data_IF_030698427089
#
_entry.id   IF_030698427089
#
_cell.length_a   1.000
_cell.length_b   1.000
_cell.length_c   1.000
_cell.angle_alpha   90.00
_cell.angle_beta   90.00
_cell.angle_gamma   90.00
#
_symmetry.space_group_name_H-M   'P 1'
#
loop_
_entity.id
_entity.type
_entity.pdbx_description
1 polymer ?
#
# COMPACT_ATOMS: atom_id res chain seq x y z
N UNK A 1 -23.65 -6.49 -16.77
CA UNK A 1 -22.64 -5.49 -16.85
C UNK A 1 -23.47 -4.70 -15.36
N UNK A 2 -22.16 -5.19 -13.92
CA UNK A 2 -22.98 -4.57 -12.85
C UNK A 2 -22.07 -2.93 -12.81
N UNK A 3 -22.97 -2.57 -12.17
CA UNK A 3 -22.89 -0.51 -11.57
C UNK A 3 -22.03 -1.27 -10.33
N UNK A 4 -20.76 -0.51 -9.93
CA UNK A 4 -20.02 -0.14 -8.82
C UNK A 4 -19.90 0.98 -8.45
N UNK A 5 -20.14 0.72 -7.23
CA UNK A 5 -19.94 2.23 -6.57
C UNK A 5 -18.13 2.05 -6.15
N UNK A 6 -17.56 2.91 -6.11
CA UNK A 6 -15.93 3.12 -6.07
C UNK A 6 -16.25 4.12 -4.72
N UNK A 7 -16.03 3.74 -3.66
CA UNK A 7 -16.59 4.34 -2.42
C UNK A 7 -14.97 4.53 -1.84
N UNK A 8 -14.74 5.82 -1.27
CA UNK A 8 -13.01 6.51 -1.34
C UNK A 8 -13.19 7.67 -1.01
N UNK A 9 -11.96 8.16 -0.40
CA UNK A 9 -11.48 9.52 -0.25
C UNK A 9 -11.34 10.08 -1.39
N UNK A 10 -11.73 10.99 -2.22
CA UNK A 10 -11.07 12.21 -2.85
C UNK A 10 -10.92 11.41 -4.62
N UNK A 11 -11.68 10.18 -4.65
CA UNK A 11 -12.24 9.69 -5.61
C UNK A 11 -11.68 10.42 -7.21
N UNK A 12 -13.13 10.96 -7.07
CA UNK A 12 -12.81 11.95 -8.35
C UNK A 12 -11.31 12.59 -8.88
N UNK A 13 -11.07 13.59 -7.18
CA UNK A 13 -9.68 14.69 -7.85
C UNK A 13 -8.26 13.01 -7.93
N UNK A 14 -8.32 11.65 -7.43
CA UNK A 14 -7.75 11.30 -7.67
C UNK A 14 -7.86 10.72 -8.94
N UNK A 15 -8.87 10.55 -9.54
CA UNK A 15 -9.30 10.13 -11.14
C UNK A 15 -8.49 11.24 -12.16
N UNK A 16 -9.03 11.81 -12.22
CA UNK A 16 -8.39 13.69 -12.68
C UNK A 16 -6.95 13.49 -12.84
N UNK A 17 -6.21 13.34 -11.75
CA UNK A 17 -5.01 13.09 -12.02
C UNK A 17 -4.25 11.93 -12.51
N UNK A 18 -5.47 11.01 -12.24
CA UNK A 18 -4.26 9.51 -13.32
C UNK A 18 -4.85 9.96 -14.51
N UNK A 19 -5.92 10.20 -14.94
CA UNK A 19 -6.75 10.55 -16.35
C UNK A 19 -5.69 11.64 -16.98
N UNK A 20 -4.92 12.49 -16.45
CA UNK A 20 -3.98 13.61 -16.78
C UNK A 20 -2.84 13.10 -16.65
N UNK A 21 -2.39 11.89 -16.04
CA UNK A 21 -1.13 11.30 -16.32
C UNK A 21 0.31 11.68 -15.40
N UNK A 22 -0.52 12.35 -13.99
CA UNK A 22 0.35 13.12 -13.19
C UNK A 22 0.49 12.70 -11.56
N UNK A 23 -0.43 11.34 -11.71
CA UNK A 23 -0.14 10.26 -10.70
C UNK A 23 -0.32 8.48 -11.05
N UNK A 24 0.38 7.61 -10.64
CA UNK A 24 -0.06 6.59 -11.00
C UNK A 24 -1.45 6.21 -10.36
N UNK A 25 -2.04 5.05 -11.01
CA UNK A 25 -3.57 4.45 -11.14
C UNK A 25 -3.38 3.49 -9.57
N UNK A 26 -2.12 3.36 -9.19
CA UNK A 26 -2.34 2.75 -8.21
C UNK A 26 -3.23 3.40 -7.17
N UNK A 27 -3.36 4.20 -6.84
CA UNK A 27 -4.23 4.74 -5.55
C UNK A 27 -5.86 4.18 -5.69
N UNK A 28 -6.12 4.29 -7.42
CA UNK A 28 -7.16 3.44 -7.36
C UNK A 28 -7.63 2.26 -7.54
N UNK A 29 -6.67 1.57 -6.83
CA UNK A 29 -7.04 -0.06 -6.58
C UNK A 29 -7.43 -0.89 -7.98
N UNK A 30 -6.98 -0.51 -9.30
CA UNK A 30 -7.59 -1.32 -10.11
C UNK A 30 -8.61 -0.50 -10.73
N UNK A 31 -9.56 0.22 -10.25
CA UNK A 31 -10.84 0.76 -10.79
C UNK A 31 -10.76 1.94 -12.00
N UNK A 32 -9.99 2.25 -12.20
CA UNK A 32 -9.35 2.96 -13.44
C UNK A 32 -9.29 1.72 -14.61
N UNK A 33 -8.75 0.84 -14.42
CA UNK A 33 -8.43 -0.33 -15.38
C UNK A 33 -9.61 -1.25 -15.81
N UNK A 34 -10.66 -1.05 -14.87
CA UNK A 34 -12.09 -2.05 -14.25
C UNK A 34 -12.58 -0.92 -15.10
N UNK A 35 -12.38 0.53 -15.39
CA UNK A 35 -13.73 1.54 -16.22
C UNK A 35 -12.94 1.69 -17.54
N UNK A 36 -11.68 1.25 -17.74
CA UNK A 36 -11.48 1.47 -19.07
C UNK A 36 -11.52 0.02 -19.96
N UNK A 37 -11.98 -1.01 -19.30
CA UNK A 37 -12.46 -2.19 -19.80
C UNK A 37 -13.78 -2.19 -19.97
N UNK A 38 -14.74 -1.37 -19.50
CA UNK A 38 -16.18 -0.98 -19.72
C UNK A 38 -17.03 -2.56 -19.67
N UNK A 39 -16.27 -3.74 -18.60
CA UNK A 39 -17.40 -4.40 -18.65
C UNK A 39 -18.32 -4.23 -17.28
N UNK A 40 -18.07 -3.41 -16.58
CA UNK A 40 -18.93 -2.58 -15.21
C UNK A 40 -18.33 -1.24 -15.63
N UNK A 41 -19.84 -0.88 -14.69
CA UNK A 41 -19.97 0.64 -14.91
C UNK A 41 -19.62 1.35 -13.51
N UNK A 42 -18.28 2.08 -13.39
CA UNK A 42 -17.80 2.26 -12.05
C UNK A 42 -18.52 4.19 -11.98
N UNK A 43 -19.13 4.19 -10.54
CA UNK A 43 -19.76 5.36 -9.83
C UNK A 43 -18.78 5.59 -9.27
N UNK A 44 -18.05 6.48 -9.40
CA UNK A 44 -17.37 7.33 -8.14
C UNK A 44 -18.49 7.91 -7.00
N UNK A 45 -17.61 8.29 -5.75
CA UNK A 45 -18.21 8.84 -4.68
C UNK A 45 -17.23 9.34 -4.17
N UNK A 46 -16.70 10.24 -3.83
CA UNK A 46 -16.19 11.31 -2.82
C UNK A 46 -16.52 11.25 -1.60
N UNK A 47 -15.67 11.08 -0.80
CA UNK A 47 -15.60 11.24 0.68
C UNK A 47 -15.29 12.18 1.24
N UNK A 48 -16.19 13.19 1.72
CA UNK A 48 -15.41 14.68 1.81
C UNK A 48 -15.14 13.80 3.50
N UNK A 49 -13.37 14.57 4.12
CA UNK A 49 -13.22 14.06 4.87
C UNK A 49 -14.04 15.10 6.77
N UNK A 50 -14.46 15.91 6.13
CA UNK A 50 -15.86 16.80 6.66
C UNK A 50 -16.80 16.83 6.75
N UNK A 51 -17.39 15.78 6.08
CA UNK A 51 -18.68 15.16 5.88
C UNK A 51 -19.02 13.62 6.58
N UNK A 52 -19.40 13.86 7.89
CA UNK A 52 -19.93 12.64 8.56
C UNK A 52 -20.74 11.70 8.34
N UNK A 53 -20.94 10.92 8.45
CA UNK A 53 -21.37 9.10 7.95
C UNK A 53 -22.99 9.82 7.48
N UNK A 54 -23.52 10.82 8.00
CA UNK A 54 -24.70 11.63 7.33
C UNK A 54 -24.36 12.11 6.05
N UNK A 55 -23.26 12.54 5.68
CA UNK A 55 -22.99 13.59 4.90
C UNK A 55 -22.65 12.39 3.41
N UNK A 56 -21.69 11.51 3.93
CA UNK A 56 -22.10 10.55 2.76
C UNK A 56 -23.00 9.70 2.42
N UNK A 57 -23.66 9.31 3.04
CA UNK A 57 -25.57 8.96 2.74
C UNK A 57 -26.18 10.22 2.10
N UNK A 58 -26.39 11.54 2.17
CA UNK A 58 -27.47 12.04 1.87
C UNK A 58 -26.69 12.45 0.77
N UNK A 59 -25.21 12.90 0.15
CA UNK A 59 -24.73 13.29 -0.78
C UNK A 59 -24.23 11.94 -1.87
N UNK A 60 -24.53 10.71 -1.44
CA UNK A 60 -24.23 9.78 -2.43
C UNK A 60 -25.73 8.81 -2.39
N UNK A 61 -26.93 9.31 -2.21
CA UNK A 61 -27.97 8.14 -1.64
C UNK A 61 -28.65 7.44 -3.07
N UNK A 62 -28.59 8.80 -4.28
CA UNK A 62 -28.57 7.88 -5.16
C UNK A 62 -27.86 6.97 -6.48
N UNK A 63 -26.56 7.24 -5.60
CA UNK A 63 -25.03 6.50 -6.52
C UNK A 63 -25.41 5.17 -5.23
N UNK A 64 -25.83 4.96 -4.55
CA UNK A 64 -26.05 3.81 -3.90
C UNK A 64 -27.60 3.11 -4.27
N UNK A 65 -28.70 3.68 -4.28
CA UNK A 65 -29.24 3.11 -4.97
C UNK A 65 -29.19 2.19 -6.35
N UNK A 66 -28.66 2.81 -7.08
CA UNK A 66 -28.01 2.88 -8.34
C UNK A 66 -27.26 1.55 -8.07
N UNK A 67 -26.48 1.36 -7.72
CA UNK A 67 -25.30 0.59 -7.64
C UNK A 67 -25.13 -0.72 -7.11
N UNK A 68 -24.93 -1.78 -7.92
CA UNK A 68 -25.37 -3.13 -7.39
C UNK A 68 -23.93 -4.11 -6.61
N UNK A 69 -22.71 -3.33 -6.73
CA UNK A 69 -21.45 -3.93 -5.77
C UNK A 69 -21.23 -2.55 -5.35
N UNK A 70 -20.96 -1.94 -3.99
CA UNK A 70 -20.16 -1.25 -3.13
C UNK A 70 -18.48 -1.34 -3.17
N UNK A 71 -17.93 -1.30 -3.49
CA UNK A 71 -16.33 -1.25 -2.97
C UNK A 71 -15.86 -0.39 -2.61
N UNK A 72 -14.39 -0.67 -1.59
CA UNK A 72 -13.71 0.26 -0.49
C UNK A 72 -12.59 -0.13 -0.97
N UNK A 73 -11.72 0.53 -1.07
CA UNK A 73 -10.29 0.36 -1.09
C UNK A 73 -9.73 0.27 0.01
N UNK A 74 -10.32 0.78 0.98
CA UNK A 74 -9.60 0.78 2.48
C UNK A 74 -11.17 0.53 3.39
N UNK A 75 -11.21 -0.26 4.48
CA UNK A 75 -12.44 -0.55 5.39
C UNK A 75 -11.91 0.40 6.33
N UNK A 76 -12.96 1.64 6.65
CA UNK A 76 -13.19 2.27 7.73
C UNK A 76 -14.25 1.59 8.85
N UNK A 77 -14.40 1.26 9.52
CA UNK A 77 -15.26 0.83 10.37
C UNK A 77 -16.00 1.40 10.95
N UNK A 78 -16.09 2.56 11.26
CA UNK A 78 -16.66 3.82 12.07
C UNK A 78 -17.79 4.59 10.42
N UNK A 79 -17.21 4.52 9.74
CA UNK A 79 -17.84 4.97 8.32
C UNK A 79 -19.06 4.20 7.84
N UNK A 80 -18.36 2.45 7.97
CA UNK A 80 -19.49 1.80 7.25
C UNK A 80 -20.58 1.12 8.12
N UNK A 81 -20.71 1.49 9.70
CA UNK A 81 -21.46 0.53 10.53
C UNK A 81 -23.15 1.04 10.03
N UNK A 82 -23.13 2.67 9.12
CA UNK A 82 -24.59 2.71 8.99
C UNK A 82 -25.43 2.16 7.66
N UNK A 83 -24.03 1.53 6.72
CA UNK A 83 -24.03 1.04 5.36
C UNK A 83 -24.48 -0.58 5.79
N UNK A 84 -23.95 -1.32 6.41
CA UNK A 84 -24.47 -2.20 7.41
C UNK A 84 -24.95 -2.58 7.78
N UNK A 85 -25.80 -1.78 8.52
CA UNK A 85 -26.66 -1.88 9.35
C UNK A 85 -28.25 -1.80 8.32
N UNK A 86 -28.21 -0.81 7.41
CA UNK A 86 -29.05 -0.79 6.65
C UNK A 86 -28.80 -1.51 5.50
N UNK A 87 -28.08 -2.16 5.51
CA UNK A 87 -28.14 -4.08 4.60
C UNK A 87 -28.52 -5.00 5.71
N UNK A 88 -28.22 -4.72 6.99
CA UNK A 88 -28.97 -6.12 8.32
C UNK A 88 -30.07 -5.47 8.42
N UNK A 89 -30.90 -4.37 8.51
CA UNK A 89 -32.25 -3.71 8.00
C UNK A 89 -32.82 -4.52 7.07
N UNK A 90 -32.35 -4.96 5.58
CA UNK A 90 -33.25 -5.43 4.46
C UNK A 90 -33.15 -4.37 3.59
N UNK A 91 -32.60 -3.20 3.68
CA UNK A 91 -32.84 -2.13 2.88
C UNK A 91 -32.00 -2.16 2.29
N UNK A 92 -30.70 -2.57 1.84
CA UNK A 92 -29.87 -2.46 0.79
C UNK A 92 -29.42 -4.40 1.37
N UNK A 93 -30.44 -5.53 0.93
CA UNK A 93 -30.03 -7.04 1.18
C UNK A 93 -29.11 -6.99 -0.02
N UNK A 94 -29.97 -6.77 -1.44
CA UNK A 94 -29.47 -7.16 -2.74
C UNK A 94 -28.06 -6.80 -3.13
N UNK A 95 -27.51 -5.78 -2.35
CA UNK A 95 -26.00 -4.99 -2.72
C UNK A 95 -25.20 -5.57 -1.86
N UNK A 96 -24.21 -6.13 -2.81
CA UNK A 96 -22.62 -6.47 -2.61
C UNK A 96 -21.98 -5.92 -2.04
N UNK A 97 -21.12 -5.65 -1.01
CA UNK A 97 -20.14 -4.93 -0.50
C UNK A 97 -18.77 -5.94 -0.50
N UNK A 98 -18.06 -5.38 -0.55
CA UNK A 98 -16.55 -5.63 -1.24
C UNK A 98 -15.46 -4.46 0.12
N UNK A 99 -14.62 -4.69 0.15
CA UNK A 99 -13.82 -4.43 0.74
C UNK A 99 -12.12 -4.84 0.64
N UNK A 100 -11.32 -3.53 0.83
CA UNK A 100 -9.79 -4.25 0.80
C UNK A 100 -9.81 -3.65 2.49
N UNK A 101 -8.81 -4.81 3.28
CA UNK A 101 -8.35 -4.73 4.51
C UNK A 101 -6.98 -5.05 4.39
N UNK A 102 -6.42 -3.96 5.43
CA UNK A 102 -4.82 -3.84 5.31
C UNK A 102 -4.90 -4.70 6.73
N UNK A 103 -5.27 -4.43 7.11
CA UNK A 103 -4.90 -5.22 8.71
C UNK A 103 -5.51 -6.41 9.24
N UNK A 104 -5.49 -7.50 10.45
CA UNK A 104 -5.68 -7.87 10.98
C UNK A 104 -7.47 -7.62 11.35
N UNK A 105 -8.62 -8.47 11.14
CA UNK A 105 -9.73 -8.09 11.76
C UNK A 105 -10.06 -8.38 13.08
N UNK A 106 -9.93 -7.80 14.19
CA UNK A 106 -9.73 -8.18 15.17
C UNK A 106 -11.15 -8.18 15.68
N UNK A 107 -11.61 -9.33 16.94
CA UNK A 107 -12.90 -9.35 17.97
C UNK A 107 -12.91 -8.13 18.35
N UNK A 108 -12.01 -7.27 18.57
CA UNK A 108 -12.58 -5.89 19.46
C UNK A 108 -12.37 -6.00 20.82
N UNK A 109 -12.64 -4.62 21.51
CA UNK A 109 -11.81 -4.43 22.67
C UNK A 109 -12.71 -5.14 23.84
N UNK A 110 -14.39 -4.47 23.42
CA UNK A 110 -15.10 -4.96 24.85
C UNK A 110 -16.35 -5.38 23.87
N UNK A 111 -17.51 -5.66 24.59
CA UNK A 111 -18.86 -6.40 23.95
C UNK A 111 -19.60 -5.38 23.03
N UNK A 112 -19.59 -3.95 23.33
CA UNK A 112 -20.25 -3.48 22.10
C UNK A 112 -19.57 -3.98 20.86
N UNK A 113 -18.26 -3.12 20.66
CA UNK A 113 -17.04 -2.92 19.46
C UNK A 113 -16.74 -4.72 18.97
N UNK A 114 -17.44 -5.49 19.71
CA UNK A 114 -17.46 -7.03 19.42
C UNK A 114 -18.64 -7.36 18.10
N UNK A 115 -20.10 -6.28 18.88
CA UNK A 115 -20.75 -6.79 18.32
C UNK A 115 -21.18 -5.87 17.13
N UNK A 116 -20.66 -4.70 17.13
CA UNK A 116 -20.32 -3.39 15.79
C UNK A 116 -19.24 -4.32 15.00
N UNK A 117 -18.39 -4.63 15.32
CA UNK A 117 -17.83 -5.42 14.54
C UNK A 117 -18.24 -6.72 13.78
N UNK A 118 -18.91 -7.94 14.45
CA UNK A 118 -19.59 -8.59 13.56
C UNK A 118 -20.63 -8.17 12.57
N UNK A 119 -21.24 -7.50 13.09
CA UNK A 119 -22.53 -7.08 12.37
C UNK A 119 -22.12 -5.98 10.75
N UNK A 120 -20.61 -5.07 11.29
CA UNK A 120 -20.06 -4.64 10.06
C UNK A 120 -19.12 -5.92 8.69
N UNK A 121 -18.60 -6.79 9.46
CA UNK A 121 -17.95 -7.45 8.52
C UNK A 121 -18.95 -8.63 8.42
N UNK A 122 -19.97 -9.57 8.82
CA UNK A 122 -21.21 -10.13 8.37
C UNK A 122 -21.63 -9.61 7.31
N UNK A 123 -21.71 -8.40 6.99
CA UNK A 123 -22.16 -7.88 6.08
C UNK A 123 -21.40 -7.71 4.22
N UNK A 124 -20.09 -8.28 4.81
CA UNK A 124 -19.33 -8.01 3.32
C UNK A 124 -19.50 -9.35 2.88
N UNK A 125 -20.04 -9.46 1.47
CA UNK A 125 -19.60 -10.65 0.32
C UNK A 125 -18.04 -10.64 0.54
N UNK A 126 -17.32 -9.62 0.18
CA UNK A 126 -15.70 -10.52 0.33
C UNK A 126 -14.56 -9.30 1.12
N UNK A 127 -13.87 -9.79 1.70
CA UNK A 127 -13.04 -8.96 2.11
C UNK A 127 -11.43 -9.24 1.46
N UNK A 128 -10.84 -8.72 1.29
CA UNK A 128 -9.43 -8.62 0.37
C UNK A 128 -8.70 -8.23 0.97
N UNK A 129 -7.39 -9.05 0.96
CA UNK A 129 -6.23 -9.15 2.26
C UNK A 129 -4.90 -8.81 1.36
N UNK A 130 -4.08 -7.63 1.42
CA UNK A 130 -3.37 -7.59 0.82
C UNK A 130 -1.86 -8.47 1.68
N UNK A 131 -2.53 -9.39 2.90
CA UNK A 131 -1.43 -10.02 3.56
C UNK A 131 -2.03 -11.43 3.87
N UNK A 132 -1.61 -12.26 3.60
CA UNK A 132 -2.21 -13.77 4.10
C UNK A 132 -2.09 -13.96 5.09
N UNK A 133 -1.03 -13.48 5.91
CA UNK A 133 -1.29 -13.53 7.63
C UNK A 133 -2.29 -12.36 7.96
N UNK A 134 -2.37 -11.42 8.02
CA UNK A 134 -3.67 -11.37 8.91
C UNK A 134 -5.28 -11.57 8.10
N UNK A 135 -4.81 -12.44 6.55
CA UNK A 135 -6.52 -13.15 6.37
C UNK A 135 -6.36 -14.40 7.57
N UNK A 136 -5.04 -15.17 7.39
CA UNK A 136 -5.64 -16.10 8.75
C UNK A 136 -5.62 -15.96 9.60
N UNK A 137 -5.19 -14.68 10.23
CA UNK A 137 -5.55 -14.33 11.74
C UNK A 137 -6.66 -14.12 11.65
N UNK A 138 -7.49 -12.88 10.87
CA UNK A 138 -8.76 -13.07 11.22
C UNK A 138 -9.68 -14.00 11.35
N UNK A 139 -9.35 -15.00 9.85
CA UNK A 139 -10.28 -16.33 9.95
C UNK A 139 -9.84 -17.17 11.31
N UNK A 140 -9.02 -17.11 11.91
CA UNK A 140 -8.57 -18.24 13.53
C UNK A 140 -9.45 -16.95 14.34
N UNK A 141 -9.52 -15.96 14.68
CA UNK A 141 -10.48 -14.82 15.13
C UNK A 141 -12.03 -15.14 15.13
N UNK A 142 -12.18 -16.06 14.03
CA UNK A 142 -13.77 -15.84 13.52
C UNK A 142 -14.85 -14.79 13.58
N UNK A 143 -13.84 -13.55 13.06
CA UNK A 143 -14.57 -12.17 12.56
C UNK A 143 -14.99 -12.03 11.32
N UNK A 144 -14.36 -12.87 10.30
CA UNK A 144 -14.80 -13.47 8.98
C UNK A 144 -14.68 -15.07 8.65
N UNK A 145 -15.63 -15.20 7.68
CA UNK A 145 -15.66 -16.22 7.27
C UNK A 145 -15.15 -16.65 6.12
N UNK A 146 -14.39 -17.91 6.01
CA UNK A 146 -13.55 -18.53 5.06
C UNK A 146 -13.97 -17.88 3.40
N UNK A 147 -15.62 -18.11 3.48
CA UNK A 147 -16.25 -17.87 2.12
C UNK A 147 -16.23 -16.13 1.65
N UNK A 148 -15.29 -15.37 2.51
CA UNK A 148 -15.52 -13.85 2.47
C UNK A 148 -14.47 -13.68 2.22
N UNK A 149 -13.24 -14.07 2.90
CA UNK A 149 -12.20 -13.81 2.90
C UNK A 149 -11.16 -14.29 1.40
N UNK A 150 -10.59 -13.30 0.95
CA UNK A 150 -9.73 -13.44 -0.33
C UNK A 150 -8.36 -13.04 -0.47
N UNK A 151 -7.04 -13.33 -0.60
CA UNK A 151 -6.45 -12.78 -0.82
C UNK A 151 -5.98 -11.42 -2.34
N UNK A 152 -5.46 -10.60 -2.13
CA UNK A 152 -5.68 -9.53 -3.40
C UNK A 152 -3.97 -8.76 -3.64
N UNK A 153 -3.46 -9.27 -4.76
CA UNK A 153 -2.39 -8.99 -5.05
C UNK A 153 -2.12 -7.36 -5.72
N UNK A 154 -1.07 -6.61 -4.96
CA UNK A 154 -1.39 -5.01 -5.14
C UNK A 154 0.31 -4.73 -5.51
N UNK A 155 -0.26 -3.74 -6.54
CA UNK A 155 0.75 -3.34 -7.11
C UNK A 155 1.29 -2.00 -7.63
N UNK A 156 2.05 -1.30 -8.61
CA UNK A 156 2.20 -0.08 -8.93
C UNK A 156 1.29 -0.65 -10.34
N UNK A 157 1.79 1.01 -11.38
CA UNK A 157 0.97 0.93 -12.84
C UNK A 157 1.98 1.09 -13.61
N UNK A 158 2.89 -0.16 -13.79
CA UNK A 158 3.94 -0.45 -14.80
C UNK A 158 4.16 0.38 -15.88
N UNK A 159 2.64 0.76 -17.12
CA UNK A 159 2.97 2.04 -17.96
C UNK A 159 2.66 3.31 -17.46
N UNK A 160 2.31 3.61 -16.40
CA UNK A 160 2.66 4.65 -16.10
C UNK A 160 4.06 5.02 -15.51
N UNK A 161 4.41 3.94 -14.55
CA UNK A 161 5.91 3.77 -14.57
C UNK A 161 7.34 3.88 -15.44
N UNK A 162 6.70 3.01 -16.59
CA UNK A 162 7.77 3.14 -17.91
C UNK A 162 7.51 4.38 -19.06
N UNK A 163 6.70 4.84 -18.39
CA UNK A 163 6.82 6.47 -19.59
C UNK A 163 6.94 7.36 -18.70
N UNK A 164 6.77 7.29 -17.43
CA UNK A 164 7.86 8.62 -16.56
C UNK A 164 9.02 8.27 -16.15
N UNK A 165 9.55 7.35 -16.17
CA UNK A 165 10.79 6.66 -15.79
C UNK A 165 11.53 5.99 -17.05
N UNK A 166 11.57 6.10 -18.15
CA UNK A 166 12.07 4.79 -19.08
C UNK A 166 13.31 4.75 -19.07
N UNK A 167 14.19 5.93 -18.44
CA UNK A 167 15.82 5.81 -18.69
C UNK A 167 15.76 4.99 -16.49
N UNK A 168 16.83 4.19 -15.97
CA UNK A 168 16.80 3.81 -14.84
C UNK A 168 17.82 3.52 -14.42
N UNK A 169 18.92 4.50 -14.05
CA UNK A 169 19.94 4.56 -13.70
C UNK A 169 20.19 3.73 -12.15
N UNK A 170 21.46 3.27 -12.09
CA UNK A 170 22.39 2.72 -10.93
C UNK A 170 23.01 3.47 -10.17
N UNK A 171 22.74 4.36 -9.82
CA UNK A 171 23.50 5.42 -9.03
C UNK A 171 24.22 4.76 -7.67
N UNK A 172 24.77 5.90 -6.93
CA UNK A 172 26.14 5.52 -6.06
C UNK A 172 25.40 5.92 -4.70
N UNK A 173 24.13 5.91 -4.37
CA UNK A 173 23.58 6.44 -3.33
C UNK A 173 22.44 5.32 -2.80
N UNK A 174 21.61 5.05 -1.42
CA UNK A 174 20.93 4.45 -1.32
C UNK A 174 19.66 4.98 -0.79
N UNK A 175 18.64 4.78 -0.76
CA UNK A 175 17.25 5.67 -0.45
C UNK A 175 16.06 4.68 0.11
N UNK A 176 16.04 5.69 1.27
CA UNK A 176 14.33 5.31 1.51
C UNK A 176 13.54 6.37 2.03
N UNK A 177 12.43 5.96 1.45
CA UNK A 177 11.25 6.58 1.13
C UNK A 177 10.13 5.92 1.99
N UNK A 178 9.77 6.85 3.12
CA UNK A 178 8.88 5.71 3.74
C UNK A 178 8.42 6.82 5.00
N UNK A 179 7.37 6.90 5.69
CA UNK A 179 6.27 7.89 6.49
C UNK A 179 6.19 6.85 7.75
N UNK A 180 6.04 5.74 7.57
CA UNK A 180 5.12 4.71 8.62
C UNK A 180 5.82 3.65 9.17
N UNK A 181 6.27 4.35 10.74
CA UNK A 181 6.87 3.32 11.58
C UNK A 181 8.48 2.59 10.86
N UNK A 182 8.99 3.83 10.49
CA UNK A 182 10.23 3.70 10.40
C UNK A 182 11.60 3.87 11.09
N UNK A 183 12.56 2.73 11.36
CA UNK A 183 13.02 2.87 11.95
C UNK A 183 14.42 2.99 11.20
N UNK A 184 14.54 4.44 11.66
CA UNK A 184 15.58 5.40 10.59
C UNK A 184 17.02 5.33 11.87
N UNK A 185 16.45 5.42 13.01
CA UNK A 185 17.90 4.98 13.77
C UNK A 185 18.57 4.29 13.55
N UNK A 186 18.37 2.90 13.64
CA UNK A 186 18.94 1.94 13.17
C UNK A 186 19.57 1.66 11.95
N UNK A 187 18.63 2.73 10.80
CA UNK A 187 19.54 3.03 9.24
C UNK A 187 20.74 3.85 9.69
N UNK A 188 20.62 4.93 9.92
CA UNK A 188 21.77 5.77 9.94
C UNK A 188 22.95 5.42 10.98
N UNK A 189 22.56 4.47 11.73
CA UNK A 189 23.80 3.47 12.41
C UNK A 189 24.53 2.61 11.72
N UNK A 190 23.26 1.90 10.63
CA UNK A 190 24.47 1.29 10.07
C UNK A 190 24.91 1.99 8.85
N UNK A 191 24.58 3.60 8.40
CA UNK A 191 25.68 4.04 7.36
C UNK A 191 26.62 4.72 7.87
N UNK A 192 26.79 5.34 9.30
CA UNK A 192 27.98 6.51 9.65
C UNK A 192 29.56 6.26 9.76
N UNK A 193 29.81 5.05 9.70
CA UNK A 193 30.85 4.53 9.61
C UNK A 193 30.82 3.94 8.04
N UNK A 194 29.92 3.66 7.07
CA UNK A 194 30.50 3.48 5.88
C UNK A 194 30.84 4.49 4.59
N UNK A 195 31.61 4.10 3.95
CA UNK A 195 31.58 5.01 2.57
C UNK A 195 30.09 5.13 1.80
N UNK A 196 29.22 4.89 1.69
CA UNK A 196 28.18 4.38 0.96
C UNK A 196 27.32 5.96 1.55
N UNK A 197 26.55 6.40 0.37
CA UNK A 197 25.39 7.53 0.26
C UNK A 197 24.25 7.05 0.84
N UNK A 198 23.40 7.48 1.49
CA UNK A 198 22.15 7.44 1.95
C UNK A 198 21.63 8.69 1.73
N UNK A 199 20.01 8.53 1.35
CA UNK A 199 19.43 9.51 1.28
C UNK A 199 17.52 9.18 2.09
N UNK A 200 17.66 9.64 2.27
CA UNK A 200 15.94 9.41 3.44
C UNK A 200 14.99 10.51 3.48
N UNK A 201 14.14 10.22 2.80
CA UNK A 201 13.41 11.28 2.46
C UNK A 201 11.68 10.87 3.23
N UNK A 202 10.91 11.81 4.34
CA UNK A 202 10.17 11.40 5.36
C UNK A 202 9.25 12.01 5.63
N UNK A 203 8.21 12.17 6.10
CA UNK A 203 7.55 13.74 7.17
C UNK A 203 8.19 13.98 8.40
N UNK A 204 7.51 14.70 8.93
CA UNK A 204 8.02 15.17 10.57
C UNK A 204 6.75 14.24 11.23
N UNK A 205 5.42 14.31 11.33
CA UNK A 205 5.02 13.75 11.64
C UNK A 205 4.04 12.72 10.70
N UNK A 206 3.52 11.74 11.43
CA UNK A 206 3.01 10.60 10.46
C UNK A 206 2.30 9.80 11.40
N UNK A 207 0.82 10.08 11.95
CA UNK A 207 0.01 9.68 13.31
C UNK A 207 1.12 9.32 14.49
N UNK A 208 1.46 7.98 14.84
CA UNK A 208 1.73 8.09 15.75
C UNK A 208 3.69 7.89 16.20
N UNK A 209 3.84 8.41 14.94
CA UNK A 209 5.48 8.57 14.72
C UNK A 209 6.31 10.43 14.67
N UNK A 210 6.82 10.81 15.35
CA UNK A 210 7.51 11.35 15.48
C UNK A 210 9.20 11.42 15.14
N UNK A 211 9.62 12.11 13.69
CA UNK A 211 11.09 11.75 13.29
C UNK A 211 11.36 13.14 13.43
N UNK A 212 11.35 14.26 14.81
CA UNK A 212 11.93 15.26 15.05
C UNK A 212 12.94 14.91 15.45
N UNK A 213 13.46 14.11 15.99
CA UNK A 213 14.88 13.44 16.30
C UNK A 213 15.61 13.38 15.33
N UNK A 214 15.40 13.47 14.01
CA UNK A 214 16.11 13.50 12.80
C UNK A 214 16.99 14.66 12.46
N UNK A 215 16.34 15.97 13.26
CA UNK A 215 16.84 17.49 12.77
C UNK A 215 18.32 17.62 13.54
N UNK A 216 18.69 16.28 14.39
CA UNK A 216 19.81 16.21 15.22
C UNK A 216 21.05 15.14 14.28
N UNK A 217 20.37 14.92 13.31
CA UNK A 217 21.41 13.80 12.29
C UNK A 217 21.18 14.71 10.63
N UNK A 218 20.70 16.15 10.54
CA UNK A 218 20.53 16.68 9.47
C UNK A 218 21.91 17.33 9.39
N UNK A 219 22.95 17.40 8.61
CA UNK A 219 24.31 17.74 8.17
C UNK A 219 25.35 17.65 9.38
N UNK A 220 24.98 16.33 9.59
CA UNK A 220 25.87 16.06 11.28
C UNK A 220 26.57 14.95 10.19
N UNK A 221 26.55 14.23 9.26
CA UNK A 221 27.59 13.03 8.66
C UNK A 221 27.09 13.67 6.99
N UNK A 222 28.50 13.71 6.43
CA UNK A 222 28.83 13.97 4.67
C UNK A 222 28.26 12.82 4.10
N UNK A 223 27.92 11.74 4.37
CA UNK A 223 27.12 10.40 3.65
C UNK A 223 25.76 10.29 3.91
N UNK A 224 24.87 11.13 4.66
CA UNK A 224 23.47 10.94 5.16
C UNK A 224 22.73 12.04 4.83
N UNK A 225 22.24 12.21 3.69
CA UNK A 225 20.81 13.39 3.46
C UNK A 225 19.76 13.23 4.18
N UNK A 226 18.82 13.51 4.85
CA UNK A 226 17.65 14.04 5.42
C UNK A 226 16.89 15.03 4.80
N UNK A 227 15.82 14.18 4.12
CA UNK A 227 14.31 15.49 3.59
C UNK A 227 13.72 14.96 4.37
N UNK A 228 12.77 16.20 4.79
CA UNK A 228 11.56 16.53 5.45
C UNK A 228 10.40 16.93 4.11
N UNK A 229 9.43 15.79 3.52
CA UNK A 229 8.68 16.40 2.66
C UNK A 229 7.41 16.43 2.72
N UNK A 230 6.65 16.84 2.06
CA UNK A 230 5.16 17.10 2.49
C UNK A 230 4.08 16.09 1.76
N UNK A 231 2.84 16.10 0.99
CA UNK A 231 2.13 14.86 0.37
C UNK A 231 1.80 15.47 -0.60
N UNK A 232 2.57 15.96 -1.43
CA UNK A 232 2.03 16.84 -2.63
C UNK A 232 2.67 16.15 -3.43
N UNK A 233 1.90 15.76 -4.83
CA UNK A 233 1.91 15.00 -5.99
C UNK A 233 3.22 15.21 -6.76
N UNK A 234 4.16 16.46 -6.63
CA UNK A 234 5.16 16.91 -7.08
C UNK A 234 6.37 15.91 -6.28
N UNK A 235 6.15 16.32 -5.14
CA UNK A 235 7.15 15.16 -3.70
C UNK A 235 6.90 13.92 -4.30
N UNK A 236 5.46 13.60 -4.64
CA UNK A 236 5.65 11.89 -4.82
C UNK A 236 6.35 11.20 -6.56
N UNK A 237 6.16 12.10 -6.66
CA UNK A 237 7.04 12.22 -8.72
C UNK A 237 8.79 12.31 -8.49
N UNK A 238 9.27 13.57 -7.46
CA UNK A 238 10.42 13.66 -7.04
C UNK A 238 10.42 12.04 -6.24
N UNK A 239 10.10 11.76 -5.41
CA UNK A 239 10.33 10.71 -4.91
C UNK A 239 10.84 9.28 -5.42
N UNK A 240 9.74 8.84 -6.64
CA UNK A 240 10.10 7.93 -7.70
C UNK A 240 10.78 7.94 -8.38
N UNK A 241 11.15 9.61 -8.99
CA UNK A 241 12.37 9.64 -9.16
C UNK A 241 14.26 9.53 -8.70
N UNK A 242 14.12 9.91 -7.12
CA UNK A 242 15.04 9.11 -6.26
C UNK A 242 15.26 7.47 -6.53
N UNK A 243 14.02 6.90 -6.28
CA UNK A 243 13.94 5.33 -6.49
C UNK A 243 14.07 5.13 -7.54
N UNK A 244 13.94 5.80 -8.96
CA UNK A 244 14.46 5.51 -10.25
C UNK A 244 16.24 5.38 -10.39
N UNK A 245 16.86 6.40 -9.54
CA UNK A 245 18.25 6.72 -9.53
C UNK A 245 19.34 5.79 -8.88
N UNK A 246 18.07 5.40 -7.47
CA UNK A 246 19.21 4.77 -6.32
C UNK A 246 19.69 3.30 -6.94
N UNK A 247 21.11 2.40 -6.19
CA UNK A 247 21.36 1.91 -5.97
C UNK A 247 20.54 0.67 -5.87
N UNK A 248 19.92 0.97 -4.10
CA UNK A 248 19.08 0.22 -3.69
C UNK A 248 17.78 0.84 -2.78
N UNK A 249 16.93 0.19 -2.80
CA UNK A 249 15.90 0.73 -2.00
C UNK A 249 16.03 -0.01 -0.06
N UNK A 250 15.94 1.05 0.76
CA UNK A 250 15.51 0.53 2.22
C UNK A 250 14.70 0.77 2.69
N UNK A 251 14.12 -0.15 3.47
CA UNK A 251 13.11 -0.32 4.34
C UNK A 251 13.05 -0.88 5.47
N UNK A 252 13.16 0.04 6.34
CA UNK A 252 13.83 -0.15 7.96
C UNK A 252 12.43 -0.02 8.72
N UNK A 253 12.26 -0.63 9.35
CA UNK A 253 11.04 -0.97 10.38
C UNK A 253 11.14 -1.04 11.43
N UNK A 254 9.94 -0.27 12.19
CA UNK A 254 10.48 -0.21 13.87
C UNK A 254 9.55 -2.06 14.19
N UNK A 255 10.29 -3.04 14.71
CA UNK A 255 9.84 -4.26 14.71
C UNK A 255 8.49 -4.28 15.70
N UNK A 256 8.75 -3.53 16.77
CA UNK A 256 7.15 -3.47 17.61
C UNK A 256 6.20 -3.20 17.24
N UNK A 257 6.15 -2.85 15.61
CA UNK A 257 5.42 -2.27 15.31
C UNK A 257 4.63 -2.58 14.03
N UNK A 258 5.00 -3.58 13.62
CA UNK A 258 4.79 -4.38 12.25
C UNK A 258 3.74 -5.54 12.73
N UNK A 259 2.77 -5.27 12.39
CA UNK A 259 1.48 -5.73 12.51
C UNK A 259 0.73 -6.11 11.19
N UNK A 260 1.05 -5.60 10.40
CA UNK A 260 0.19 -5.51 8.92
C UNK A 260 1.77 -5.17 7.80
N UNK A 261 1.01 -5.66 6.70
CA UNK A 261 2.16 -5.33 5.25
C UNK A 261 2.91 -3.89 4.66
N UNK A 262 3.50 -3.64 6.49
CA UNK A 262 3.86 -2.42 6.40
C UNK A 262 5.09 -2.42 5.28
N UNK A 263 5.82 -1.44 4.80
CA UNK A 263 6.55 -1.23 3.82
C UNK A 263 6.36 -1.67 2.27
N UNK A 264 4.75 -2.03 2.00
CA UNK A 264 4.82 -2.92 0.69
C UNK A 264 4.79 -1.57 -0.29
N UNK A 265 4.63 -0.40 0.04
CA UNK A 265 4.25 0.53 -0.95
C UNK A 265 5.57 0.86 -1.72
N UNK A 266 6.51 1.00 -0.57
CA UNK A 266 8.59 1.28 -0.87
C UNK A 266 8.64 -0.05 -1.69
N UNK A 267 8.13 -1.49 -1.04
CA UNK A 267 8.78 -2.62 -2.08
C UNK A 267 8.18 -2.40 -3.36
N UNK A 268 6.80 -2.55 -3.72
CA UNK A 268 6.26 -2.58 -5.10
C UNK A 268 6.75 -1.40 -5.89
N UNK A 269 7.50 -0.11 -5.63
CA UNK A 269 7.71 0.92 -6.35
C UNK A 269 9.38 0.18 -6.70
N UNK A 270 9.83 -0.20 -5.55
CA UNK A 270 11.30 -0.98 -6.00
C UNK A 270 11.03 -1.44 -7.21
N UNK A 271 10.47 -2.91 -6.51
CA UNK A 271 10.08 -3.86 -7.84
C UNK A 271 10.13 -3.13 -9.28
N UNK A 272 8.63 -2.02 -9.37
CA UNK A 272 8.29 -1.42 -10.41
C UNK A 272 9.40 -0.84 -11.26
N UNK A 273 10.23 -0.15 -10.39
CA UNK A 273 11.46 0.43 -10.81
C UNK A 273 12.60 -0.17 -10.90
N UNK A 274 12.31 -1.92 -10.84
CA UNK A 274 13.69 -3.00 -10.99
C UNK A 274 15.22 -2.54 -10.20
N UNK A 275 14.60 -2.13 -9.02
CA UNK A 275 15.69 -1.78 -7.74
C UNK A 275 15.78 -3.20 -7.06
N UNK A 276 17.13 -3.23 -6.16
CA UNK A 276 17.02 -4.37 -5.28
C UNK A 276 16.54 -3.28 -3.68
N UNK A 277 16.09 -4.53 -3.03
CA UNK A 277 15.40 -4.03 -1.93
C UNK A 277 16.29 -4.60 -0.38
N UNK A 278 16.79 -3.82 0.25
CA UNK A 278 16.78 -4.48 1.66
C UNK A 278 16.03 -3.92 2.70
N UNK A 279 15.52 -4.76 3.34
CA UNK A 279 14.44 -4.60 4.06
C UNK A 279 14.39 -5.23 5.83
N UNK A 280 14.15 -4.28 6.56
CA UNK A 280 13.75 -5.50 8.35
C UNK A 280 12.81 -6.35 7.41
N UNK A 281 12.29 -7.10 8.79
CA UNK A 281 11.59 -8.79 8.79
C UNK A 281 10.31 -7.89 9.05
N UNK A 282 9.39 -8.65 8.02
CA UNK A 282 7.95 -8.52 7.94
C UNK A 282 7.49 -9.54 7.62
N UNK A 283 6.61 -10.44 8.77
CA UNK A 283 6.18 -11.80 8.57
C UNK A 283 4.81 -11.58 7.51
N UNK A 284 4.23 -10.51 7.55
CA UNK A 284 2.99 -9.38 6.97
C UNK A 284 2.83 -9.06 5.39
N UNK A 285 4.48 -9.16 5.36
CA UNK A 285 4.98 -9.11 3.71
C UNK A 285 4.32 -10.40 2.84
N UNK A 286 3.70 -9.59 1.65
CA UNK A 286 3.39 -10.79 0.62
C UNK A 286 4.69 -11.16 -0.17
N UNK A 287 5.35 -10.19 -0.03
CA UNK A 287 6.64 -10.29 -0.83
C UNK A 287 7.74 -11.20 0.07
N UNK A 288 8.11 -11.91 -0.58
CA UNK A 288 9.36 -12.87 0.07
C UNK A 288 10.13 -12.44 -0.43
N UNK A 289 11.45 -11.32 -0.32
CA UNK A 289 12.40 -10.59 -0.78
C UNK A 289 13.27 -11.12 -1.43
N UNK A 290 13.79 -13.02 0.08
CA UNK A 290 14.90 -13.77 0.24
C UNK A 290 14.38 -15.09 -1.06
N UNK A 291 13.21 -15.00 -0.93
CA UNK A 291 13.11 -16.35 -1.95
C UNK A 291 13.05 -16.08 -3.72
N UNK A 292 12.54 -14.76 -3.48
CA UNK A 292 12.40 -14.30 -4.77
C UNK A 292 13.81 -13.76 -5.28
N UNK A 293 14.69 -14.08 -4.21
CA UNK A 293 16.24 -13.29 -4.89
C UNK A 293 16.39 -11.14 -5.32
N UNK A 294 15.43 -10.86 -4.48
CA UNK A 294 15.32 -9.68 -4.88
C UNK A 294 15.78 -8.85 -4.42
N UNK A 295 16.57 -8.60 -3.23
CA UNK A 295 17.39 -8.10 -2.35
C UNK A 295 17.49 -9.17 -0.84
N UNK A 296 17.48 -8.37 0.61
CA UNK A 296 17.92 -9.09 1.56
C UNK A 296 16.87 -8.70 2.54
N UNK A 297 16.18 -9.92 3.40
CA UNK A 297 15.80 -9.01 4.89
C UNK A 297 16.65 -9.34 5.89
N UNK A 298 16.65 -8.35 6.77
CA UNK A 298 17.55 -8.48 7.77
C UNK A 298 17.32 -7.42 9.08
N UNK A 299 17.64 -7.90 10.41
CA UNK A 299 17.23 -8.02 11.56
C UNK A 299 18.02 -6.94 12.69
N UNK A 300 19.52 -6.84 12.11
CA UNK A 300 20.11 -6.20 13.29
C UNK A 300 21.13 -4.88 12.16
N UNK A 301 21.99 -3.93 13.20
CA UNK A 301 22.78 -3.56 12.66
C UNK A 301 24.03 -4.05 11.54
N UNK A 302 23.93 -5.46 11.88
CA UNK A 302 25.35 -6.20 11.53
C UNK A 302 24.97 -6.04 10.26
N UNK A 303 23.68 -6.80 10.04
CA UNK A 303 22.78 -7.44 9.22
C UNK A 303 23.04 -6.70 8.14
N UNK A 304 22.41 -5.18 7.90
CA UNK A 304 22.33 -4.19 7.36
C UNK A 304 23.57 -3.84 6.95
N UNK A 305 24.67 -3.60 8.15
CA UNK A 305 26.07 -3.11 7.26
C UNK A 305 26.13 -4.24 6.40
N UNK A 306 26.15 -5.75 6.34
CA UNK A 306 27.04 -6.91 5.30
C UNK A 306 25.81 -6.73 3.93
N UNK A 307 24.67 -6.04 3.88
CA UNK A 307 23.83 -6.52 2.74
C UNK A 307 24.18 -5.20 2.45
N UNK A 308 24.45 -3.65 3.11
CA UNK A 308 24.76 -2.91 2.39
C UNK A 308 26.12 -2.73 1.80
N UNK A 309 27.09 -3.48 2.13
CA UNK A 309 28.36 -3.46 2.16
C UNK A 309 28.47 -4.84 0.73
N UNK A 310 27.77 -5.43 0.47
CA UNK A 310 27.38 -6.68 -0.59
C UNK A 310 26.43 -6.21 -1.50
N UNK A 311 25.84 -5.35 -1.58
CA UNK A 311 25.05 -4.22 -2.90
C UNK A 311 26.49 -3.58 -3.66
N UNK A 312 27.04 -3.19 -2.57
CA UNK A 312 27.92 -1.85 -2.94
C UNK A 312 29.07 -2.52 -3.97
N UNK A 313 29.76 -3.59 -3.28
CA UNK A 313 30.97 -4.77 -4.17
C UNK A 313 29.83 -5.15 -4.68
N UNK A 314 29.16 -5.81 -5.58
CA UNK A 314 28.59 -6.52 -6.11
C UNK A 314 27.87 -5.97 -7.43
N UNK A 315 27.76 -4.74 -7.96
CA UNK A 315 26.79 -3.90 -8.69
C UNK A 315 26.06 -4.93 -9.73
N UNK A 316 26.76 -5.95 -10.14
CA UNK A 316 26.06 -6.79 -11.56
C UNK A 316 24.92 -7.35 -10.49
N UNK A 317 25.63 -8.23 -9.59
CA UNK A 317 24.10 -8.92 -8.86
C UNK A 317 23.52 -8.08 -8.11
N UNK A 318 23.47 -6.96 -8.14
CA UNK A 318 21.97 -5.68 -7.65
C UNK A 318 21.31 -5.45 -8.90
N UNK A 319 22.22 -5.67 -9.94
CA UNK A 319 21.18 -5.09 -11.32
C UNK A 319 20.72 -6.67 -11.14
N UNK A 320 21.07 -7.61 -10.87
CA UNK A 320 19.81 -8.87 -11.55
C UNK A 320 18.88 -9.03 -10.57
N UNK A 321 19.44 -8.63 -8.94
CA UNK A 321 18.26 -8.55 -8.29
C UNK A 321 17.11 -7.63 -8.85
N UNK A 322 17.52 -6.70 -8.80
CA UNK A 322 16.05 -5.59 -9.83
C UNK A 322 16.23 -5.81 -10.86
N UNK A 323 15.96 -6.92 -11.62
CA UNK A 323 15.99 -7.37 -12.81
C UNK A 323 14.50 -8.04 -12.10
N UNK A 324 14.78 -9.09 -11.79
CA UNK A 324 13.90 -10.36 -11.03
C UNK A 324 13.23 -9.33 -10.40
N UNK A 325 13.33 -7.97 -8.80
CA UNK A 325 12.34 -7.52 -8.86
C UNK A 325 11.13 -6.94 -9.90
N UNK A 326 11.71 -6.52 -10.84
CA UNK A 326 10.92 -5.84 -12.04
C UNK A 326 9.89 -7.19 -12.41
N UNK A 327 10.66 -8.14 -13.16
CA UNK A 327 10.17 -9.56 -13.13
C UNK A 327 8.35 -9.96 -12.60
N UNK A 328 9.31 -9.77 -11.01
CA UNK A 328 7.85 -10.00 -9.94
C UNK A 328 6.73 -9.21 -10.00
N UNK A 329 7.26 -7.90 -10.40
CA UNK A 329 6.24 -6.74 -10.78
C UNK A 329 5.67 -7.11 -11.36
N UNK A 330 5.47 -7.33 -12.88
CA UNK A 330 4.99 -7.73 -14.17
C UNK A 330 3.99 -9.02 -13.73
N UNK A 331 4.64 -10.22 -13.06
CA UNK A 331 4.40 -11.07 -12.94
C UNK A 331 2.65 -11.12 -11.89
N UNK A 332 3.15 -10.48 -10.96
CA UNK A 332 2.01 -10.33 -9.48
C UNK A 332 1.72 -9.19 -9.28
N UNK A 333 2.57 -8.40 -9.04
CA UNK A 333 2.70 -6.96 -8.30
C UNK A 333 2.47 -5.97 -8.90
N UNK A 334 1.32 -5.42 -9.75
CA UNK A 334 0.69 -4.03 -10.24
C UNK A 334 -0.35 -4.24 -10.35
N UNK A 335 -1.00 -2.93 -10.83
CA UNK A 335 -2.33 -2.94 -10.61
C UNK A 335 -3.28 -3.39 -12.22
N UNK A 336 -2.90 -3.87 -12.94
CA UNK A 336 -3.71 -4.95 -13.76
C UNK A 336 -4.09 -5.94 -13.06
N UNK A 337 -3.20 -6.80 -12.65
CA UNK A 337 -3.28 -7.91 -12.15
C UNK A 337 -4.15 -7.83 -10.73
N UNK A 338 -3.74 -6.69 -9.79
CA UNK A 338 -5.12 -6.23 -9.11
C UNK A 338 -6.50 -6.02 -9.77
N UNK A 339 -6.44 -5.36 -10.66
CA UNK A 339 -7.90 -5.26 -11.16
C UNK A 339 -8.57 -6.28 -11.70
N UNK A 340 -7.52 -6.87 -12.44
CA UNK A 340 -8.24 -8.55 -13.23
C UNK A 340 -8.76 -9.13 -11.71
N UNK A 341 -7.86 -9.06 -10.84
CA UNK A 341 -8.60 -9.86 -8.98
C UNK A 341 -9.91 -9.37 -8.81
N UNK A 342 -10.22 -8.03 -8.72
CA UNK A 342 -11.02 -7.52 -8.57
C UNK A 342 -12.29 -7.43 -9.06
N UNK A 343 -12.02 -7.84 -10.48
CA UNK A 343 -13.12 -8.06 -11.31
C UNK A 343 -13.26 -9.06 -11.37
N UNK A 344 -12.74 -10.15 -11.32
CA UNK A 344 -13.38 -11.65 -11.14
C UNK A 344 -14.09 -11.70 -9.75
N UNK A 345 -13.98 -11.22 -8.68
CA UNK A 345 -14.91 -10.85 -7.71
C UNK A 345 -15.45 -10.69 -8.23
N UNK A 346 -15.85 -9.14 -8.25
CA UNK A 346 -17.40 -8.49 -9.00
C UNK A 346 -18.00 -9.81 -9.80
N UNK A 347 -17.34 -10.27 -10.64
CA UNK A 347 -17.75 -11.21 -11.67
C UNK A 347 -18.81 -12.33 -10.64
N UNK A 348 -18.33 -12.81 -9.99
CA UNK A 348 -18.30 -14.00 -8.87
C UNK A 348 -20.16 -13.44 -8.08
N UNK A 349 -20.23 -12.49 -7.84
CA UNK A 349 -21.06 -11.74 -6.68
C UNK A 349 -22.34 -11.57 -7.44
#
# INVERSE_FOLDING_TARGET
MKKILDLGFGRETLRDLCNSGQISSRLLYGMAEISHRGNHIVIECSMSSHSGLIGLLKNNMMSLKKADIIFMSYIYESSLVLICLLKTLGLYKQKKIVGVCHTTVNQGENLLDRIIKKLVFNSFDKVLFHSYVNMEESLSLKTIKRSQAEFLYWGDDLSYVDKVFPIRSHGNFFVSTGRENRDYSLLINAFIDMPLKLEIYTNRFNYDNNYDYLDNYRSKYNNIDIYMVDRSNETTLHLLERVAACRCVLVPLIQSKVNYCLGLTSIVEAMALGKPIISSVNPYSPVDIEKEEIGFVVRNVVEWKSALQYISENPDEAKKMGIRARSLAEKKFNIEKCSQQIESVFSSL
#
